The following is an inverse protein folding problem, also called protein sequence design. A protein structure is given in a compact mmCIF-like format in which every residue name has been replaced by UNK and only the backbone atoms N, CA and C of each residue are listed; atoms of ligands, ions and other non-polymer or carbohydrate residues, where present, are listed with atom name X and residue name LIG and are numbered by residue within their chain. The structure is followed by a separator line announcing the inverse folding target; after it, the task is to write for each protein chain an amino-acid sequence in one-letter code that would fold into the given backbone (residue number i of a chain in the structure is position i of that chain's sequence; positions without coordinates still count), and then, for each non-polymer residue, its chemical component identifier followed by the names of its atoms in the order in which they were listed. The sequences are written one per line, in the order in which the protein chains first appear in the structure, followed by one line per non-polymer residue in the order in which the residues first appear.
data_IF_368309082976
#
_entry.id   IF_368309082976
#
_cell.length_a   1.000
_cell.length_b   1.000
_cell.length_c   1.000
_cell.angle_alpha   90.00
_cell.angle_beta   90.00
_cell.angle_gamma   90.00
#
_symmetry.space_group_name_H-M   'P 1'
#
loop_
_entity.id
_entity.type
_entity.pdbx_description
1 polymer ?
#
# COMPACT_ATOMS: atom_id res chain seq x y z
N UNK A 1 -16.70 6.98 27.45
CA UNK A 1 -17.16 7.58 25.91
C UNK A 1 -16.50 8.92 26.17
N UNK A 2 -15.27 9.61 25.74
CA UNK A 2 -14.45 10.74 26.19
C UNK A 2 -15.35 11.74 25.13
N UNK A 3 -16.32 12.55 25.35
CA UNK A 3 -17.28 12.98 24.22
C UNK A 3 -16.75 14.58 24.99
N UNK A 4 -16.27 14.84 26.48
CA UNK A 4 -15.83 16.00 26.82
C UNK A 4 -14.77 16.35 26.35
N UNK A 5 -14.35 17.35 26.58
CA UNK A 5 -13.00 17.92 26.90
C UNK A 5 -12.45 18.01 28.20
N UNK A 6 -13.11 17.99 28.95
CA UNK A 6 -12.47 17.71 30.50
C UNK A 6 -12.21 16.04 30.86
N UNK A 7 -12.77 15.04 30.74
CA UNK A 7 -12.53 13.65 30.35
C UNK A 7 -11.30 13.89 29.24
N UNK A 8 -11.06 14.14 28.26
CA UNK A 8 -9.43 14.16 27.35
C UNK A 8 -8.35 15.08 28.36
N UNK A 9 -8.76 16.23 29.01
CA UNK A 9 -8.36 16.92 29.81
C UNK A 9 -7.46 15.77 31.21
N UNK A 10 -8.43 15.08 32.07
CA UNK A 10 -7.90 14.02 33.01
C UNK A 10 -7.21 12.86 32.16
N UNK A 11 -7.68 12.28 30.86
CA UNK A 11 -6.80 11.28 30.62
C UNK A 11 -5.03 11.87 30.11
N UNK A 12 -5.12 12.95 29.31
CA UNK A 12 -3.85 13.92 29.98
C UNK A 12 -3.30 14.09 31.06
N UNK A 13 -3.72 14.36 31.78
CA UNK A 13 -3.18 14.61 32.87
C UNK A 13 -2.47 13.44 34.30
N UNK A 14 -3.29 12.08 33.62
CA UNK A 14 -2.88 10.80 34.04
C UNK A 14 -1.83 10.49 33.49
N UNK A 15 -1.68 10.60 32.15
CA UNK A 15 -0.48 10.20 31.31
C UNK A 15 0.49 11.02 32.18
N UNK A 16 0.48 11.97 32.70
CA UNK A 16 1.85 12.64 33.21
C UNK A 16 2.34 12.59 34.40
N UNK A 17 1.22 12.22 35.45
CA UNK A 17 1.12 11.48 36.98
C UNK A 17 1.67 10.17 36.83
N UNK A 18 1.09 9.48 36.65
CA UNK A 18 1.37 7.77 36.52
C UNK A 18 0.64 6.97 35.43
N UNK A 19 1.12 7.10 34.25
CA UNK A 19 0.09 6.88 33.34
C UNK A 19 0.80 5.29 33.23
N UNK A 20 -0.51 4.69 33.11
CA UNK A 20 -0.49 3.15 32.64
C UNK A 20 -1.10 3.07 31.26
N UNK A 21 -0.93 1.71 30.80
CA UNK A 21 -1.03 1.34 29.42
C UNK A 21 -1.78 1.59 28.45
N UNK A 22 -3.11 1.71 29.11
CA UNK A 22 -4.53 1.72 28.54
C UNK A 22 -4.49 3.34 28.23
N UNK A 23 -4.05 4.74 29.32
CA UNK A 23 -3.98 5.46 29.59
C UNK A 23 -3.09 6.49 28.38
N UNK A 24 -2.12 6.29 27.97
CA UNK A 24 -1.29 6.30 26.96
C UNK A 24 -2.01 5.83 25.45
N UNK A 25 -2.60 4.70 25.10
CA UNK A 25 -3.34 4.66 23.82
C UNK A 25 -4.40 5.36 23.77
N UNK A 26 -5.14 6.11 24.77
CA UNK A 26 -6.30 6.50 24.96
C UNK A 26 -5.33 8.17 24.38
N UNK A 27 -4.35 8.45 24.44
CA UNK A 27 -3.70 10.03 24.95
C UNK A 27 -3.45 9.95 23.26
N UNK A 28 -2.59 8.76 22.79
CA UNK A 28 -2.37 8.51 21.32
C UNK A 28 -3.41 9.09 20.29
N UNK A 29 -4.74 8.35 20.78
CA UNK A 29 -6.05 8.60 20.12
C UNK A 29 -6.86 9.49 20.15
N UNK A 30 -6.55 10.61 21.10
CA UNK A 30 -6.92 11.76 21.68
C UNK A 30 -6.13 12.82 20.57
N UNK A 31 -4.53 12.55 20.50
CA UNK A 31 -3.99 13.13 19.66
C UNK A 31 -4.28 13.03 18.38
N UNK A 32 -4.31 12.06 17.82
CA UNK A 32 -4.71 11.34 16.15
C UNK A 32 -5.99 12.08 16.02
N UNK A 33 -7.02 12.17 16.99
CA UNK A 33 -8.00 12.59 16.49
C UNK A 33 -7.86 14.31 16.50
N UNK A 34 -7.28 14.49 17.11
CA UNK A 34 -7.05 16.26 16.94
C UNK A 34 -6.14 16.99 15.80
N UNK A 35 -5.18 15.67 15.72
CA UNK A 35 -4.48 16.33 14.25
C UNK A 35 -5.59 15.93 12.90
N UNK A 36 -6.40 15.25 13.06
CA UNK A 36 -7.45 15.02 12.24
C UNK A 36 -8.83 16.05 11.87
N UNK A 37 -8.35 16.32 12.87
CA UNK A 37 -9.46 17.96 13.38
C UNK A 37 -11.03 16.73 13.25
N UNK A 38 -11.23 15.84 13.85
CA UNK A 38 -12.26 14.64 13.93
C UNK A 38 -12.72 15.15 15.76
N UNK A 39 -14.01 14.33 15.89
CA UNK A 39 -14.03 13.70 17.19
C UNK A 39 -13.44 12.52 17.29
N UNK A 40 -13.59 12.16 18.99
CA UNK A 40 -12.97 10.56 18.91
C UNK A 40 -14.12 9.76 18.28
N UNK A 41 -15.43 9.87 18.56
CA UNK A 41 -16.63 8.86 18.06
C UNK A 41 -16.35 8.72 16.54
N UNK A 42 -16.26 9.69 16.10
CA UNK A 42 -15.68 10.12 14.01
C UNK A 42 -14.79 9.10 13.90
N UNK A 43 -13.48 9.11 14.34
CA UNK A 43 -12.69 8.54 14.59
C UNK A 43 -12.69 6.96 14.79
N UNK A 44 -13.24 6.59 15.84
CA UNK A 44 -13.51 5.41 15.99
C UNK A 44 -14.38 4.74 14.65
N UNK A 45 -15.40 5.22 14.49
CA UNK A 45 -16.44 4.62 13.36
C UNK A 45 -15.52 4.72 11.88
N UNK A 46 -14.27 5.89 11.84
CA UNK A 46 -13.39 5.30 10.30
C UNK A 46 -12.36 4.07 10.88
N UNK A 47 -12.26 4.43 11.86
CA UNK A 47 -11.25 3.13 12.40
C UNK A 47 -11.95 1.92 12.32
N UNK A 48 -13.22 1.61 12.53
CA UNK A 48 -13.95 0.41 12.25
C UNK A 48 -14.16 0.43 10.80
N UNK A 49 -14.67 1.28 10.21
CA UNK A 49 -14.61 1.15 8.42
C UNK A 49 -13.17 0.65 8.21
N UNK A 50 -12.50 1.20 8.25
CA UNK A 50 -10.84 0.46 8.16
C UNK A 50 -10.62 -0.47 8.16
N UNK A 51 -10.54 -0.98 9.22
CA UNK A 51 -10.75 -2.59 10.13
C UNK A 51 -10.81 -3.65 9.11
N UNK A 52 -12.43 -2.96 8.62
CA UNK A 52 -13.54 -3.92 7.98
C UNK A 52 -12.56 -4.46 6.71
N UNK A 53 -12.46 -3.24 5.61
CA UNK A 53 -11.73 -2.70 4.91
C UNK A 53 -10.24 -3.62 4.68
N UNK A 54 -9.81 -3.60 5.86
CA UNK A 54 -8.28 -4.35 5.72
C UNK A 54 -8.16 -6.11 5.94
N UNK A 55 -10.07 -6.57 7.15
CA UNK A 55 -9.65 -7.99 7.12
C UNK A 55 -10.00 -8.38 6.07
N UNK A 56 -10.74 -7.58 4.86
CA UNK A 56 -11.48 -8.32 3.36
C UNK A 56 -9.97 -8.35 2.72
N UNK A 57 -8.77 -7.40 2.98
CA UNK A 57 -7.99 -7.88 2.34
C UNK A 57 -7.02 -8.82 2.39
N UNK A 58 -6.77 -8.93 3.93
CA UNK A 58 -6.37 -9.41 4.28
C UNK A 58 -7.41 -11.44 3.57
N UNK A 59 -7.84 -11.60 3.93
CA UNK A 59 -8.52 -12.84 3.14
C UNK A 59 -8.28 -12.94 1.53
N UNK A 60 -8.10 -11.92 0.96
CA UNK A 60 -7.76 -11.93 -0.55
C UNK A 60 -6.44 -12.44 -0.17
N UNK A 61 -5.58 -11.69 0.03
CA UNK A 61 -3.96 -12.33 0.07
C UNK A 61 -3.49 -13.53 0.91
N UNK A 62 -4.24 -14.18 1.98
CA UNK A 62 -4.53 -15.30 2.04
C UNK A 62 -4.73 -16.60 1.30
N UNK A 63 -5.63 -15.99 0.14
CA UNK A 63 -6.37 -16.28 -0.82
C UNK A 63 -5.32 -16.72 -1.82
N UNK A 64 -4.30 -15.31 -2.64
CA UNK A 64 -3.35 -15.66 -3.29
C UNK A 64 -2.26 -16.28 -2.42
N UNK A 65 -1.95 -16.32 -1.72
CA UNK A 65 -0.46 -17.33 -0.70
C UNK A 65 -1.20 -18.54 -0.65
N UNK A 66 -2.90 -18.91 -0.44
CA UNK A 66 -2.53 -20.63 -1.04
C UNK A 66 -3.00 -20.78 -2.33
N UNK A 67 -2.89 -20.32 -3.37
CA UNK A 67 -2.71 -20.18 -4.56
C UNK A 67 -1.48 -20.35 -5.40
N UNK A 68 -0.20 -19.37 -4.75
CA UNK A 68 0.96 -19.42 -5.06
C UNK A 68 1.80 -20.94 -4.73
N UNK A 69 1.24 -21.40 -3.59
CA UNK A 69 2.28 -22.30 -3.36
C UNK A 69 2.06 -23.72 -4.10
N UNK A 70 0.62 -23.97 -5.01
CA UNK A 70 0.03 -24.79 -5.68
C UNK A 70 1.36 -24.41 -7.05
N UNK A 71 2.03 -23.52 -7.11
CA UNK A 71 2.85 -23.67 -8.21
C UNK A 71 1.92 -22.79 -9.43
N UNK A 72 0.86 -22.13 -9.06
CA UNK A 72 -0.02 -21.69 -9.80
C UNK A 72 -0.26 -20.42 -10.00
N UNK A 73 0.53 -18.80 -9.61
CA UNK A 73 0.45 -17.95 -9.69
C UNK A 73 -0.59 -17.48 -10.89
N UNK A 74 -1.85 -17.41 -11.62
CA UNK A 74 -2.10 -16.96 -12.64
C UNK A 74 -1.65 -15.36 -12.51
N UNK A 75 -1.24 -14.72 -13.51
CA UNK A 75 -0.86 -13.43 -14.15
C UNK A 75 -1.83 -12.19 -13.35
N UNK A 76 -2.86 -12.72 -13.17
CA UNK A 76 -4.04 -11.87 -12.19
C UNK A 76 -4.35 -12.08 -11.04
N UNK A 77 -3.60 -12.93 -10.01
CA UNK A 77 -3.18 -12.88 -8.56
C UNK A 77 -2.04 -11.84 -8.27
N UNK A 78 -1.07 -12.02 -9.53
CA UNK A 78 0.23 -11.25 -8.77
C UNK A 78 -0.22 -9.59 -9.58
N UNK A 79 -1.03 -9.42 -9.96
CA UNK A 79 -1.77 -8.04 -10.92
C UNK A 79 -2.76 -7.94 -9.42
N UNK A 80 -3.15 -8.35 -9.06
CA UNK A 80 -4.61 -8.53 -7.80
C UNK A 80 -3.16 -7.99 -6.54
N UNK A 81 -2.44 -8.90 -6.21
CA UNK A 81 -1.78 -8.41 -4.99
C UNK A 81 -1.08 -7.23 -4.86
N UNK A 82 -0.65 -6.69 -6.27
CA UNK A 82 0.29 -5.15 -6.39
C UNK A 82 -1.04 -3.78 -6.05
N UNK A 83 -2.17 -4.19 -6.52
CA UNK A 83 -3.37 -3.41 -6.21
C UNK A 83 -3.83 -3.28 -4.76
N UNK A 84 -4.01 -4.77 -4.10
CA UNK A 84 -4.14 -4.57 -3.03
C UNK A 84 -3.24 -4.01 -1.87
N UNK A 85 -2.10 -4.00 -2.46
CA UNK A 85 -0.51 -3.57 -1.81
C UNK A 85 -1.21 -2.44 -1.81
N UNK A 86 -0.98 -1.88 -2.62
CA UNK A 86 -1.18 -0.43 -3.35
C UNK A 86 -2.44 0.62 -2.61
N UNK A 87 -3.58 0.01 -2.50
CA UNK A 87 -4.40 0.60 -1.68
C UNK A 87 -4.51 0.41 -0.37
N UNK A 88 -3.55 -0.74 0.25
CA UNK A 88 -3.19 -0.78 1.52
C UNK A 88 -2.02 0.27 1.82
N UNK A 89 -1.43 0.55 0.98
CA UNK A 89 -0.30 1.92 1.56
C UNK A 89 -0.86 3.14 1.53
N UNK A 90 -2.21 3.23 0.24
CA UNK A 90 -2.93 4.36 0.00
C UNK A 90 -3.65 4.52 1.53
N UNK A 91 -4.49 4.04 2.04
CA UNK A 91 -5.18 3.80 3.07
C UNK A 91 -4.33 4.19 4.35
N UNK A 92 -3.47 3.31 4.83
CA UNK A 92 -2.59 3.17 5.94
C UNK A 92 -1.86 4.70 5.59
N UNK A 93 -1.34 5.23 5.12
CA UNK A 93 0.07 5.91 4.71
C UNK A 93 -0.38 7.22 4.49
N UNK A 94 -1.59 7.47 3.38
CA UNK A 94 -1.81 8.76 2.29
C UNK A 94 -3.13 9.14 2.78
N UNK A 95 -4.02 7.98 3.13
CA UNK A 95 -5.73 8.84 3.15
C UNK A 95 -5.64 8.74 4.26
N UNK A 96 -5.47 8.21 6.01
CA UNK A 96 -5.71 8.02 6.94
C UNK A 96 -5.23 8.44 8.42
N UNK A 97 -3.82 8.54 7.49
CA UNK A 97 -2.41 8.71 8.43
C UNK A 97 -2.24 7.73 9.38
N UNK A 98 -2.46 6.25 9.78
CA UNK A 98 -2.57 5.43 10.57
C UNK A 98 -0.91 5.42 10.96
N UNK A 99 0.22 5.58 10.32
CA UNK A 99 1.73 5.46 10.82
C UNK A 99 1.74 6.06 11.70
N UNK A 100 0.78 7.60 12.61
CA UNK A 100 1.69 8.11 13.47
C UNK A 100 0.65 7.43 14.41
N UNK A 101 0.00 5.99 14.41
CA UNK A 101 -0.66 5.58 15.66
C UNK A 101 0.01 3.98 15.52
N UNK A 102 0.49 3.31 14.38
CA UNK A 102 0.97 2.17 14.32
C UNK A 102 2.63 2.10 14.05
N UNK A 103 2.73 2.76 13.90
CA UNK A 103 4.89 3.38 13.99
C UNK A 103 5.39 2.50 13.06
N UNK A 104 4.40 2.09 12.06
CA UNK A 104 4.95 1.15 10.23
C UNK A 104 5.86 1.66 9.51
N UNK A 105 6.20 2.56 9.85
CA UNK A 105 7.24 3.74 8.79
C UNK A 105 8.69 2.86 8.79
N UNK A 106 9.00 1.60 9.08
CA UNK A 106 9.75 0.36 9.07
C UNK A 106 9.82 -0.53 8.22
N UNK A 107 7.97 -0.53 8.41
CA UNK A 107 7.49 -2.10 7.52
C UNK A 107 7.53 -1.27 6.10
N UNK A 108 7.07 -0.06 5.82
CA UNK A 108 7.10 0.93 4.97
C UNK A 108 8.13 1.15 3.88
N UNK A 109 9.43 1.52 5.16
CA UNK A 109 10.68 1.54 4.36
C UNK A 109 10.83 0.26 3.83
N UNK A 110 11.01 -1.10 4.40
CA UNK A 110 11.51 -2.50 3.46
C UNK A 110 10.26 -2.89 2.20
N UNK A 111 9.59 -2.41 2.48
CA UNK A 111 8.36 -3.07 1.54
C UNK A 111 9.09 -1.87 0.56
N UNK A 112 9.17 -0.41 0.50
CA UNK A 112 9.66 0.60 -0.64
C UNK A 112 11.03 -0.17 -1.31
N UNK A 113 11.88 -0.50 -0.34
CA UNK A 113 13.14 -0.87 -0.88
C UNK A 113 13.02 -2.10 -1.87
N UNK A 114 12.23 -2.80 -1.30
CA UNK A 114 12.30 -4.29 -2.20
C UNK A 114 11.09 -4.19 -3.20
N UNK A 115 10.16 -3.67 -3.52
CA UNK A 115 9.43 -3.04 -4.65
C UNK A 115 10.39 -2.41 -5.49
N UNK A 116 11.21 -1.38 -5.14
CA UNK A 116 11.90 -0.62 -6.15
C UNK A 116 12.91 -1.71 -6.46
N UNK A 117 13.89 -2.65 -5.86
CA UNK A 117 14.76 -3.58 -6.13
C UNK A 117 13.98 -4.35 -7.24
N UNK A 118 12.79 -4.88 -6.97
CA UNK A 118 11.85 -5.97 -7.87
C UNK A 118 11.86 -4.79 -9.39
N UNK A 119 11.51 -3.51 -9.00
CA UNK A 119 10.96 -2.92 -10.76
C UNK A 119 12.24 -2.45 -10.89
N UNK A 120 13.78 -2.51 -10.45
CA UNK A 120 15.21 -2.15 -10.90
C UNK A 120 15.27 -3.72 -11.89
N UNK A 121 15.37 -4.75 -11.16
CA UNK A 121 15.54 -6.15 -11.86
C UNK A 121 14.61 -6.46 -13.00
N UNK A 122 13.39 -5.67 -12.69
CA UNK A 122 13.09 -5.95 -14.41
C UNK A 122 12.99 -5.10 -15.39
N UNK A 123 14.04 -4.50 -15.17
CA UNK A 123 14.80 -3.20 -16.28
C UNK A 123 15.28 -4.02 -17.14
N UNK A 124 16.45 -5.11 -16.86
CA UNK A 124 17.38 -5.94 -16.85
C UNK A 124 16.71 -6.93 -17.93
N UNK A 125 15.69 -7.24 -18.08
CA UNK A 125 15.33 -8.24 -18.52
C UNK A 125 14.91 -8.60 -19.94
N UNK A 126 14.69 -7.38 -20.64
CA UNK A 126 14.22 -6.95 -21.56
C UNK A 126 15.40 -7.34 -23.09
N UNK A 127 16.41 -7.53 -22.80
CA UNK A 127 17.30 -7.77 -24.09
C UNK A 127 17.33 -9.25 -24.72
N UNK A 128 16.45 -9.92 -23.98
CA UNK A 128 16.38 -11.85 -24.48
C UNK A 128 15.50 -12.58 -24.46
N UNK A 129 14.39 -11.90 -23.81
CA UNK A 129 12.94 -12.18 -24.15
C UNK A 129 12.15 -12.08 -25.50
N UNK A 130 12.39 -12.88 -26.67
CA UNK A 130 11.93 -13.58 -27.38
C UNK A 130 10.65 -14.49 -27.46
N UNK A 131 9.24 -14.11 -27.50
CA UNK A 131 8.51 -15.07 -27.19
C UNK A 131 7.51 -15.08 -26.10
N UNK A 132 5.90 -15.24 -26.12
CA UNK A 132 5.05 -15.57 -25.48
C UNK A 132 4.75 -14.67 -23.71
N UNK A 133 5.80 -14.80 -23.47
CA UNK A 133 5.95 -14.01 -22.15
C UNK A 133 6.22 -12.76 -21.69
N UNK A 134 6.73 -12.07 -22.70
CA UNK A 134 6.91 -10.43 -22.79
C UNK A 134 5.80 -9.77 -22.64
N UNK A 135 4.39 -10.15 -23.05
CA UNK A 135 3.45 -9.41 -22.57
C UNK A 135 3.13 -9.56 -20.87
N UNK A 136 2.80 -10.89 -20.36
CA UNK A 136 3.32 -10.71 -19.00
C UNK A 136 4.28 -10.30 -18.36
N UNK A 137 5.17 -10.04 -18.42
CA UNK A 137 6.21 -9.25 -18.11
C UNK A 137 5.49 -7.49 -17.89
N UNK A 138 4.98 -7.40 -19.38
CA UNK A 138 4.72 -5.57 -19.47
C UNK A 138 3.59 -5.81 -18.47
N UNK A 139 2.68 -6.61 -18.75
CA UNK A 139 1.21 -6.39 -17.34
C UNK A 139 2.02 -6.02 -15.95
N UNK A 140 2.87 -7.48 -15.61
CA UNK A 140 3.53 -7.07 -14.34
C UNK A 140 3.80 -5.74 -13.77
N UNK A 141 4.95 -5.12 -15.05
CA UNK A 141 5.90 -4.28 -14.78
C UNK A 141 4.52 -2.74 -14.51
N UNK A 142 3.83 -2.83 -15.66
CA UNK A 142 2.86 -1.61 -15.15
C UNK A 142 2.03 -1.42 -13.96
N UNK A 143 1.75 -2.72 -13.58
CA UNK A 143 0.54 -2.78 -12.13
C UNK A 143 1.65 -2.24 -10.81
N UNK A 144 3.13 -2.78 -11.36
CA UNK A 144 3.99 -2.32 -10.11
C UNK A 144 4.54 -0.66 -10.50
N UNK A 145 4.02 -0.07 -11.49
CA UNK A 145 4.37 1.08 -11.51
C UNK A 145 3.23 1.67 -10.27
N UNK A 146 2.49 1.51 -10.10
CA UNK A 146 0.92 2.35 -9.82
C UNK A 146 1.61 1.76 -8.43
N UNK A 147 1.87 0.59 -7.66
CA UNK A 147 2.07 0.37 -6.61
C UNK A 147 3.56 1.51 -5.88
N UNK A 148 4.45 1.58 -7.11
CA UNK A 148 5.96 2.18 -6.86
C UNK A 148 5.64 3.55 -6.50
N UNK A 149 4.34 4.14 -7.25
CA UNK A 149 3.63 5.87 -7.33
C UNK A 149 3.10 5.77 -5.97
N UNK A 150 2.35 4.88 -5.02
CA UNK A 150 1.89 4.90 -3.85
C UNK A 150 3.13 4.90 -2.74
N UNK A 151 3.75 4.00 -2.91
CA UNK A 151 4.85 3.92 -2.07
C UNK A 151 5.99 5.23 -1.63
N UNK A 152 5.72 5.89 -2.94
CA UNK A 152 6.31 7.03 -2.66
C UNK A 152 6.23 8.10 -2.51
N UNK A 153 4.63 8.34 -2.70
CA UNK A 153 3.95 9.48 -2.26
C UNK A 153 3.75 9.52 -0.77
N UNK A 154 3.92 7.94 -0.29
CA UNK A 154 3.58 7.35 1.19
C UNK A 154 4.66 7.66 1.81
N UNK A 155 6.01 7.79 1.52
CA UNK A 155 7.21 7.74 1.95
C UNK A 155 7.37 9.54 1.76
N UNK A 156 7.44 9.91 0.89
CA UNK A 156 7.72 11.57 1.12
C UNK A 156 6.32 11.73 2.01
N UNK A 157 5.19 11.73 2.14
CA UNK A 157 4.42 12.30 2.92
C UNK A 157 4.66 11.95 4.76
N UNK A 158 5.18 10.57 4.36
CA UNK A 158 5.98 10.18 6.25
C UNK A 158 7.26 11.00 6.65
N UNK A 159 7.62 11.93 5.30
CA UNK A 159 9.59 12.16 5.89
C UNK A 159 10.09 10.99 5.64
N UNK A 160 10.07 9.66 5.74
CA UNK A 160 10.65 8.48 5.28
C UNK A 160 11.76 8.61 4.48
N UNK A 161 12.04 8.99 3.30
CA UNK A 161 13.07 9.34 1.92
C UNK A 161 12.26 10.97 1.58
N UNK A 162 13.68 11.69 1.27
CA UNK A 162 13.28 13.04 0.59
C UNK A 162 13.43 12.68 -1.13
N UNK A 163 12.96 13.63 -1.75
CA UNK A 163 13.23 13.82 -2.80
C UNK A 163 14.01 13.39 -3.51
N UNK A 164 15.71 13.29 -2.79
CA UNK A 164 16.83 13.34 -3.59
C UNK A 164 16.91 11.71 -3.34
N UNK A 165 16.70 11.25 -2.44
CA UNK A 165 16.73 9.76 -2.12
C UNK A 165 16.11 8.91 -3.20
N UNK A 166 14.47 9.28 -3.71
CA UNK A 166 13.93 8.70 -4.18
C UNK A 166 14.85 8.60 -5.83
N UNK A 167 14.83 10.08 -5.96
CA UNK A 167 15.31 9.98 -7.05
C UNK A 167 16.87 9.36 -7.89
N UNK A 168 17.22 8.79 -6.55
CA UNK A 168 18.87 8.23 -6.36
C UNK A 168 18.77 6.57 -6.67
N UNK A 169 17.27 6.26 -6.23
CA UNK A 169 16.79 5.11 -6.72
C UNK A 169 16.54 4.91 -8.47
N UNK A 170 16.78 5.53 -9.09
CA UNK A 170 17.12 5.71 -10.84
C UNK A 170 15.59 5.07 -11.97
N UNK A 171 14.77 5.23 -10.98
CA UNK A 171 13.53 4.49 -11.75
C UNK A 171 12.74 5.07 -12.91
N UNK A 172 13.51 5.93 -13.16
CA UNK A 172 13.30 6.48 -14.95
C UNK A 172 11.45 6.57 -14.69
N UNK A 173 11.09 6.59 -15.80
CA UNK A 173 9.37 7.02 -16.11
C UNK A 173 8.51 5.69 -15.59
N UNK A 174 8.07 5.61 -14.21
CA UNK A 174 6.80 5.00 -13.48
C UNK A 174 5.54 5.42 -13.69
N UNK A 175 5.24 6.34 -14.49
CA UNK A 175 3.96 6.53 -14.91
C UNK A 175 3.20 5.51 -15.53
N UNK A 176 2.43 4.83 -14.99
CA UNK A 176 2.00 4.24 -15.21
C UNK A 176 0.70 4.37 -16.85
N UNK A 177 0.93 3.66 -17.93
CA UNK A 177 -0.07 3.92 -19.13
C UNK A 177 -1.31 3.00 -19.38
N UNK A 178 -1.62 1.87 -18.34
CA UNK A 178 -2.45 1.02 -18.57
C UNK A 178 -3.04 1.88 -16.77
N UNK A 179 -4.81 2.16 -17.18
CA UNK A 179 -5.98 1.72 -15.66
C UNK A 179 -5.60 0.50 -14.93
N UNK A 180 -5.77 0.01 -13.94
CA UNK A 180 -5.92 -0.79 -13.10
C UNK A 180 -6.67 -1.89 -13.48
N UNK A 181 -8.24 -1.11 -13.90
CA UNK A 181 -9.62 -1.98 -14.72
C UNK A 181 -8.19 -2.79 -15.91
N UNK A 182 -7.73 -2.25 -16.95
CA UNK A 182 -7.03 -2.97 -17.81
C UNK A 182 -5.77 -3.80 -17.33
N UNK A 183 -5.60 -3.68 -16.84
CA UNK A 183 -4.41 -4.39 -16.45
C UNK A 183 -4.62 -5.97 -15.72
N UNK A 184 -5.80 -5.76 -14.78
CA UNK A 184 -7.10 -6.89 -14.54
C UNK A 184 -7.53 -7.51 -15.74
N UNK A 185 -8.09 -6.76 -16.29
CA UNK A 185 -8.84 -7.26 -17.35
C UNK A 185 -7.74 -8.37 -18.45
N UNK A 186 -7.09 -7.66 -19.01
CA UNK A 186 -5.54 -8.32 -19.68
C UNK A 186 -4.64 -9.33 -18.77
N UNK A 187 -4.56 -9.20 -17.61
CA UNK A 187 -4.56 -10.71 -16.78
C UNK A 187 -5.22 -11.85 -16.39
N UNK A 188 -6.53 -11.28 -16.93
CA UNK A 188 -7.87 -12.41 -16.90
C UNK A 188 -8.12 -13.29 -18.38
N UNK A 189 -7.50 -12.92 -19.44
CA UNK A 189 -7.57 -13.23 -20.59
C UNK A 189 -6.54 -13.79 -21.08
N UNK A 190 -6.63 -14.86 -21.51
CA UNK A 190 -5.97 -15.56 -22.41
C UNK A 190 -5.73 -15.16 -23.88
N UNK A 191 -6.61 -14.31 -24.23
CA UNK A 191 -7.05 -13.91 -25.28
C UNK A 191 -5.93 -12.81 -26.29
N UNK A 192 -5.33 -12.17 -25.61
CA UNK A 192 -4.68 -11.08 -26.21
C UNK A 192 -2.98 -11.54 -26.77
N UNK A 193 -2.92 -12.21 -26.55
CA UNK A 193 -1.85 -13.08 -27.71
C UNK A 193 -2.06 -12.84 -29.08
N UNK A 194 -3.06 -12.58 -29.41
CA UNK A 194 -3.59 -12.55 -30.97
C UNK A 194 -3.02 -11.07 -31.10
N UNK A 195 -3.87 -10.22 -29.86
CA UNK A 195 -3.76 -8.48 -30.45
C UNK A 195 -2.86 -8.34 -30.41
N UNK A 196 -1.24 -8.49 -29.35
CA UNK A 196 -0.31 -8.11 -29.85
C UNK A 196 0.63 -8.44 -30.79
N UNK A 197 0.45 -9.78 -31.35
CA UNK A 197 0.57 -10.35 -32.66
C UNK A 197 0.30 -9.28 -33.86
N UNK A 198 -0.64 -8.75 -33.62
CA UNK A 198 -1.03 -7.64 -34.85
C UNK A 198 -0.67 -6.54 -34.59
N UNK A 199 0.20 -6.21 -33.23
CA UNK A 199 0.53 -4.37 -33.22
C UNK A 199 2.19 -4.66 -33.43
N UNK A 200 2.76 -5.72 -33.45
CA UNK A 200 3.98 -6.21 -33.65
C UNK A 200 4.03 -6.11 -35.67
#
# INVERSE_FOLDING_TARGET
MIDSIQERIEVLEKCLNDANPHDEKMAEMIEFANIQEISLIQLKEELGKLIEKLINKSKLYQVICEQSTKGELPLLLYVKHYFIMKESIDIEFIDFDLYLITKNQEILKKITINIVEQFNQSKIENVQIVDKDFYKLLIIRESLKHLLQSLIKACLKTNLFTEQEINAFNLGDITPQESEAMLISLASTEKWDYVYRKLA
#
